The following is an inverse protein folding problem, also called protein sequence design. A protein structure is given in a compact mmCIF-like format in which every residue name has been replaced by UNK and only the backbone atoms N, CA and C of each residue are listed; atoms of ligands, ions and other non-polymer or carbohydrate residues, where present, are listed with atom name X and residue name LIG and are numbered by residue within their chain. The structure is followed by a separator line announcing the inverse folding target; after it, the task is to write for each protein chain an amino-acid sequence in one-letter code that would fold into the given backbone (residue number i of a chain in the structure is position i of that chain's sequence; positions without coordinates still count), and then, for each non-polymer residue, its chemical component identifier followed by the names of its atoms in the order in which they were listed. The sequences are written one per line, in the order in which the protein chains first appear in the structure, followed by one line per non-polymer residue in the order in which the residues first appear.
data_IF_784647183831
#
_entry.id   IF_784647183831
#
_cell.length_a   1.000
_cell.length_b   1.000
_cell.length_c   1.000
_cell.angle_alpha   90.00
_cell.angle_beta   90.00
_cell.angle_gamma   90.00
#
_symmetry.space_group_name_H-M   'P 1'
#
loop_
_entity.id
_entity.type
_entity.pdbx_description
1 polymer ?
#
# COMPACT_ATOMS: atom_id res chain seq x y z
N UNK A 1 -28.44 -8.22 -53.80
CA UNK A 1 -27.33 -7.27 -53.17
C UNK A 1 -27.84 -7.00 -51.55
N UNK A 2 -28.22 -8.46 -50.82
CA UNK A 2 -28.94 -8.43 -49.70
C UNK A 2 -27.42 -8.82 -48.38
N UNK A 3 -26.56 -8.95 -48.97
CA UNK A 3 -25.48 -9.55 -47.96
C UNK A 3 -24.55 -8.68 -47.78
N UNK A 4 -24.58 -7.19 -48.15
CA UNK A 4 -23.88 -6.08 -47.35
C UNK A 4 -24.08 -5.26 -46.27
N UNK A 5 -25.90 -5.54 -46.15
CA UNK A 5 -26.63 -5.32 -44.98
C UNK A 5 -26.00 -5.49 -43.99
N UNK A 6 -25.97 -6.91 -43.63
CA UNK A 6 -25.32 -7.54 -42.31
C UNK A 6 -24.27 -7.83 -41.59
N UNK A 7 -23.15 -7.19 -42.26
CA UNK A 7 -21.86 -6.73 -41.79
C UNK A 7 -21.83 -5.68 -41.17
N UNK A 8 -23.26 -4.64 -41.11
CA UNK A 8 -22.82 -3.20 -40.64
C UNK A 8 -23.24 -3.58 -39.27
N UNK A 9 -24.49 -4.35 -38.72
CA UNK A 9 -25.46 -4.74 -37.64
C UNK A 9 -24.68 -5.04 -36.58
N UNK A 10 -23.58 -5.88 -37.32
CA UNK A 10 -22.60 -6.98 -36.37
C UNK A 10 -21.96 -5.76 -35.00
N UNK A 11 -22.21 -4.25 -34.81
CA UNK A 11 -21.52 -3.35 -34.29
C UNK A 11 -22.73 -2.99 -33.07
N UNK A 12 -23.73 -3.68 -32.97
CA UNK A 12 -24.72 -3.10 -31.68
C UNK A 12 -23.95 -3.62 -30.32
N UNK A 13 -23.26 -2.12 -29.94
CA UNK A 13 -22.16 -2.60 -28.66
C UNK A 13 -22.36 -3.62 -27.68
N UNK A 14 -21.39 -4.23 -27.02
CA UNK A 14 -21.13 -4.64 -26.46
C UNK A 14 -21.17 -3.47 -25.04
N UNK A 15 -22.20 -3.65 -24.48
CA UNK A 15 -22.03 -2.66 -23.00
C UNK A 15 -20.91 -3.18 -22.88
N UNK A 16 -20.16 -1.93 -22.01
CA UNK A 16 -18.44 -1.48 -21.52
C UNK A 16 -18.74 -2.50 -20.46
N UNK A 17 -17.90 -3.19 -19.85
CA UNK A 17 -17.97 -4.16 -18.75
C UNK A 17 -16.71 -3.86 -18.07
N UNK A 18 -17.11 -2.95 -17.22
CA UNK A 18 -15.63 -2.45 -16.37
C UNK A 18 -15.32 -3.37 -15.32
N UNK A 19 -13.83 -3.64 -15.13
CA UNK A 19 -13.32 -3.57 -13.69
C UNK A 19 -12.42 -2.86 -13.07
N UNK A 20 -12.53 -3.06 -11.63
CA UNK A 20 -11.34 -2.50 -11.25
C UNK A 20 -10.25 -3.61 -10.52
N UNK A 21 -9.12 -2.88 -11.13
CA UNK A 21 -8.19 -4.39 -10.20
C UNK A 21 -6.99 -3.83 -9.48
N UNK A 22 -7.53 -4.46 -8.36
CA UNK A 22 -6.85 -4.09 -6.85
C UNK A 22 -5.46 -5.04 -7.12
N UNK A 23 -4.14 -3.78 -7.03
CA UNK A 23 -2.70 -4.91 -7.16
C UNK A 23 -2.01 -4.14 -5.80
N UNK A 24 -1.43 -5.11 -4.98
CA UNK A 24 -1.06 -5.38 -3.88
C UNK A 24 0.36 -6.19 -3.87
N UNK A 25 1.35 -5.79 -3.05
CA UNK A 25 2.59 -6.53 -3.04
C UNK A 25 2.44 -8.21 -2.26
N UNK A 26 1.46 -8.23 -1.83
CA UNK A 26 0.22 -9.30 -1.17
C UNK A 26 1.35 -9.68 0.02
N UNK A 27 0.98 -10.60 0.95
CA UNK A 27 0.84 -11.53 2.64
C UNK A 27 1.41 -12.44 2.22
N UNK A 28 2.07 -13.63 2.57
CA UNK A 28 1.58 -14.74 3.22
C UNK A 28 1.36 -15.07 4.50
N UNK A 29 0.84 -13.78 5.50
CA UNK A 29 0.14 -13.83 6.81
C UNK A 29 -1.38 -13.42 6.57
N UNK A 30 -1.70 -14.62 6.73
CA UNK A 30 -3.43 -14.39 6.59
C UNK A 30 -4.23 -13.78 7.35
N UNK A 31 -3.60 -13.28 8.63
CA UNK A 31 -4.45 -12.31 9.73
C UNK A 31 -4.39 -10.96 9.47
N UNK A 32 -3.36 -10.53 9.04
CA UNK A 32 -3.16 -8.79 8.87
C UNK A 32 -3.48 -8.91 7.08
N UNK A 33 -3.48 -9.83 6.27
CA UNK A 33 -4.16 -10.24 5.14
C UNK A 33 -5.99 -9.55 4.96
N UNK A 34 -6.77 -10.47 6.25
CA UNK A 34 -8.12 -10.15 6.11
C UNK A 34 -8.64 -8.75 6.57
N UNK A 35 -7.44 -7.83 7.29
CA UNK A 35 -8.01 -7.05 7.67
C UNK A 35 -7.15 -5.37 7.23
N UNK A 36 -6.81 -5.72 6.34
CA UNK A 36 -5.98 -5.03 5.33
C UNK A 36 -5.75 -5.02 3.61
N UNK A 37 -5.87 -6.13 3.19
CA UNK A 37 -5.65 -6.23 1.47
C UNK A 37 -7.07 -6.32 1.53
N UNK A 38 -7.57 -7.37 2.65
CA UNK A 38 -9.27 -8.04 1.86
C UNK A 38 -9.92 -6.52 2.14
N UNK A 39 -9.86 -5.93 2.93
CA UNK A 39 -10.51 -4.69 3.52
C UNK A 39 -10.21 -3.59 2.58
N UNK A 40 -9.35 -3.34 1.73
CA UNK A 40 -9.09 -2.12 1.02
C UNK A 40 -10.12 -2.31 -0.51
N UNK A 41 -9.48 -4.03 -0.72
CA UNK A 41 -10.93 -4.40 -1.62
C UNK A 41 -12.07 -4.23 -1.55
N UNK A 42 -12.38 -4.83 -0.51
CA UNK A 42 -14.11 -5.09 0.17
C UNK A 42 -14.17 -3.24 0.03
N UNK A 43 -13.89 -2.07 0.65
CA UNK A 43 -13.86 -0.70 0.33
C UNK A 43 -14.30 -0.60 -1.19
N UNK A 44 -13.04 -0.47 -2.22
CA UNK A 44 -13.06 -0.15 -3.48
C UNK A 44 -14.12 -0.83 -4.67
N UNK A 45 -14.77 -1.82 -3.84
CA UNK A 45 -15.78 -2.77 -4.58
C UNK A 45 -17.13 -2.02 -3.65
N UNK A 46 -17.07 -1.85 -3.09
CA UNK A 46 -18.21 -0.99 -2.22
C UNK A 46 -18.54 0.45 -3.59
N UNK A 47 -17.53 1.03 -3.34
CA UNK A 47 -17.17 2.44 -4.42
C UNK A 47 -17.38 2.02 -5.70
N UNK A 48 -17.24 1.03 -6.48
CA UNK A 48 -17.15 0.84 -7.42
C UNK A 48 -18.04 -0.71 -7.96
N UNK A 49 -19.58 -0.11 -7.43
CA UNK A 49 -20.25 -1.46 -7.35
C UNK A 49 -20.76 -2.22 -9.01
N UNK A 50 -20.60 -1.10 -10.04
CA UNK A 50 -20.66 -1.44 -11.56
C UNK A 50 -19.46 -1.73 -12.27
N UNK A 51 -18.41 -2.32 -11.37
CA UNK A 51 -17.21 -2.89 -11.61
C UNK A 51 -17.30 -4.39 -10.93
N UNK A 52 -16.48 -4.98 -11.82
CA UNK A 52 -15.97 -6.38 -11.54
C UNK A 52 -14.80 -6.08 -10.82
N UNK A 53 -14.49 -6.54 -9.31
CA UNK A 53 -13.62 -6.52 -8.21
C UNK A 53 -12.59 -7.34 -8.89
N UNK A 54 -11.18 -7.53 -9.52
CA UNK A 54 -9.81 -8.35 -9.86
C UNK A 54 -8.93 -8.17 -8.67
N UNK A 55 -8.39 -8.94 -7.93
CA UNK A 55 -7.21 -8.69 -7.24
C UNK A 55 -5.52 -9.27 -7.97
N UNK A 56 -5.10 -8.84 -8.34
CA UNK A 56 -3.04 -9.29 -8.38
C UNK A 56 -2.37 -9.01 -7.28
N UNK A 57 -1.08 -9.46 -7.12
CA UNK A 57 -0.20 -9.36 -5.98
C UNK A 57 1.11 -9.36 -7.07
N UNK A 58 2.16 -8.52 -6.56
CA UNK A 58 3.27 -7.87 -7.35
C UNK A 58 4.43 -9.42 -6.80
N UNK A 59 4.41 -9.53 -5.47
CA UNK A 59 5.19 -10.38 -5.14
C UNK A 59 5.08 -11.60 -5.07
N UNK A 60 6.61 -11.68 -6.29
CA UNK A 60 6.80 -13.34 -7.00
C UNK A 60 7.05 -14.35 -5.46
N UNK A 61 8.13 -13.73 -4.67
CA UNK A 61 8.33 -14.35 -3.33
C UNK A 61 7.30 -15.06 -2.43
N UNK A 62 6.36 -14.25 -2.37
CA UNK A 62 5.03 -14.16 -1.32
C UNK A 62 4.08 -15.27 -2.04
N UNK A 63 3.73 -15.61 -3.37
CA UNK A 63 2.83 -16.02 -4.35
C UNK A 63 3.47 -17.31 -4.26
N UNK A 64 5.04 -17.46 -4.58
CA UNK A 64 5.65 -18.46 -3.96
C UNK A 64 5.41 -19.41 -3.06
N UNK A 65 5.55 -18.61 -1.94
CA UNK A 65 5.36 -19.27 -0.61
C UNK A 65 3.98 -19.33 -0.33
N UNK A 66 3.36 -19.09 -0.93
CA UNK A 66 1.47 -19.64 -0.66
C UNK A 66 1.42 -20.42 -1.27
N UNK A 67 1.45 -20.66 -3.01
CA UNK A 67 1.88 -22.08 -3.53
C UNK A 67 1.92 -23.04 -2.60
N UNK A 68 3.48 -23.08 -2.16
CA UNK A 68 4.40 -24.09 -1.60
C UNK A 68 3.65 -24.63 -0.26
N UNK A 69 3.49 -23.48 0.97
CA UNK A 69 2.88 -23.83 2.19
C UNK A 69 1.63 -24.12 2.04
N UNK A 70 1.04 -23.36 1.27
CA UNK A 70 -0.89 -23.76 1.61
C UNK A 70 -1.70 -24.31 0.40
N UNK A 71 -0.84 -23.99 -0.79
CA UNK A 71 -1.43 -24.71 -1.69
C UNK A 71 -2.68 -23.90 -2.51
N UNK A 72 -2.29 -22.23 -2.23
CA UNK A 72 -3.12 -20.85 -2.05
C UNK A 72 -2.58 -20.27 -3.29
N UNK A 73 -3.50 -20.41 -4.62
CA UNK A 73 -2.59 -19.40 -5.60
C UNK A 73 -3.61 -18.08 -6.01
N UNK A 74 -3.14 -16.78 -5.72
CA UNK A 74 -3.26 -15.78 -6.31
C UNK A 74 -2.65 -15.05 -7.69
N UNK A 75 -3.33 -14.19 -8.58
CA UNK A 75 -2.99 -14.37 -9.14
C UNK A 75 -1.95 -13.02 -9.75
N UNK A 76 -0.85 -13.26 -10.14
CA UNK A 76 0.02 -12.00 -10.53
C UNK A 76 -0.74 -10.95 -11.68
N UNK A 77 -0.10 -10.07 -11.98
CA UNK A 77 -0.67 -9.14 -12.66
C UNK A 77 -1.39 -9.70 -14.14
N UNK A 78 0.18 -10.39 -14.13
CA UNK A 78 -0.27 -10.74 -16.31
C UNK A 78 -1.67 -11.96 -15.99
N UNK A 79 -1.82 -13.04 -15.30
CA UNK A 79 -2.89 -13.74 -14.84
C UNK A 79 -4.04 -13.01 -15.07
N UNK A 80 -3.86 -11.85 -13.93
CA UNK A 80 -5.84 -11.08 -13.41
C UNK A 80 -5.86 -10.11 -15.10
N UNK A 81 -4.88 -9.84 -15.93
CA UNK A 81 -4.91 -9.12 -16.98
C UNK A 81 -5.73 -10.28 -18.11
N UNK A 82 -5.41 -11.31 -18.04
CA UNK A 82 -5.83 -12.54 -18.87
C UNK A 82 -6.99 -13.19 -18.68
N UNK A 83 -7.05 -13.01 -17.35
CA UNK A 83 -8.75 -13.86 -17.03
C UNK A 83 -9.78 -12.33 -17.25
N UNK A 84 -9.47 -11.10 -16.93
CA UNK A 84 -10.54 -9.85 -17.19
C UNK A 84 -10.37 -10.22 -18.71
N UNK A 85 -9.70 -10.46 -19.63
CA UNK A 85 -9.58 -10.43 -21.34
C UNK A 85 -10.62 -11.42 -21.21
N UNK A 86 -10.42 -12.75 -20.82
CA UNK A 86 -10.91 -14.13 -21.00
C UNK A 86 -13.26 -13.42 -21.07
N UNK A 87 -13.06 -12.88 -19.79
CA UNK A 87 -14.50 -12.47 -19.08
C UNK A 87 -14.98 -11.48 -19.87
N UNK A 88 -14.44 -10.86 -20.82
CA UNK A 88 -14.01 -9.37 -21.70
C UNK A 88 -14.85 -8.71 -20.97
N UNK A 89 -13.75 -8.34 -20.28
CA UNK A 89 -13.69 -6.75 -19.75
C UNK A 89 -13.21 -5.75 -20.82
N UNK A 90 -13.53 -4.67 -20.87
CA UNK A 90 -13.40 -3.88 -21.65
C UNK A 90 -12.91 -2.56 -21.39
N UNK A 91 -12.97 -1.87 -20.11
CA UNK A 91 -12.43 -0.68 -19.32
C UNK A 91 -11.81 -0.95 -18.19
N UNK A 92 -10.54 -0.99 -17.19
CA UNK A 92 -9.68 -1.30 -16.62
C UNK A 92 -9.55 -0.01 -15.69
N UNK A 93 -9.97 -0.02 -14.40
CA UNK A 93 -9.23 0.76 -13.32
C UNK A 93 -7.86 0.31 -12.62
N UNK A 94 -7.07 0.46 -12.90
CA UNK A 94 -5.89 -0.10 -12.12
C UNK A 94 -5.51 0.54 -10.79
N UNK A 95 -5.55 0.06 -9.30
CA UNK A 95 -5.64 0.33 -8.47
C UNK A 95 -4.49 -0.24 -7.88
N UNK A 96 -3.43 0.30 -7.51
CA UNK A 96 -1.96 -0.08 -6.62
C UNK A 96 -2.06 0.37 -5.72
N UNK A 97 -2.24 -0.57 -4.05
CA UNK A 97 -2.29 -0.30 -3.07
C UNK A 97 -1.01 -0.36 -2.22
N UNK A 98 0.10 -0.17 -2.97
CA UNK A 98 1.42 0.52 -2.67
C UNK A 98 1.29 2.12 -1.70
N UNK A 99 2.60 1.72 -0.80
CA UNK A 99 2.90 2.98 -0.30
C UNK A 99 3.36 4.21 -0.86
N UNK A 100 4.21 3.77 -2.19
CA UNK A 100 5.13 4.68 -2.77
C UNK A 100 5.11 4.26 -4.45
N UNK A 101 5.72 4.88 -5.02
CA UNK A 101 5.89 4.90 -6.68
C UNK A 101 7.58 4.04 -6.88
N UNK A 102 7.45 3.16 -6.27
CA UNK A 102 8.78 2.35 -6.46
C UNK A 102 8.65 1.70 -7.28
N UNK A 103 9.70 0.75 -7.56
CA UNK A 103 10.27 -0.91 -8.74
C UNK A 103 8.47 -1.36 -8.35
N UNK A 104 8.01 -1.79 -7.23
CA UNK A 104 6.80 -2.70 -7.46
C UNK A 104 5.76 -1.88 -8.36
N UNK A 105 5.94 -0.61 -8.01
CA UNK A 105 4.84 -0.01 -8.98
C UNK A 105 5.00 0.16 -9.97
N UNK A 106 6.27 0.26 -10.46
CA UNK A 106 7.04 0.20 -12.49
C UNK A 106 6.83 -1.25 -12.82
N UNK A 107 7.23 -2.18 -12.47
CA UNK A 107 6.93 -3.20 -13.08
C UNK A 107 5.53 -3.96 -12.68
N UNK A 108 4.91 -3.14 -12.14
CA UNK A 108 2.94 -3.73 -11.94
C UNK A 108 2.50 -3.11 -13.55
N UNK A 109 2.88 -1.67 -13.69
CA UNK A 109 2.40 -0.53 -14.85
C UNK A 109 2.96 -1.34 -16.40
N UNK A 110 4.16 -1.84 -16.02
CA UNK A 110 4.97 -2.55 -17.40
C UNK A 110 3.94 -3.60 -17.74
N UNK A 111 3.53 -4.37 -16.77
CA UNK A 111 2.98 -5.73 -16.60
C UNK A 111 1.14 -5.36 -17.15
N UNK A 112 0.78 -4.41 -16.73
CA UNK A 112 -0.53 -4.31 -17.01
C UNK A 112 -0.84 -3.34 -18.58
N UNK A 113 0.63 -2.33 -19.12
CA UNK A 113 0.70 -1.97 -19.88
C UNK A 113 1.30 -2.90 -21.72
N UNK A 114 1.67 -4.27 -20.95
CA UNK A 114 1.67 -4.96 -21.99
C UNK A 114 0.57 -5.20 -22.34
N UNK A 115 -0.78 -5.56 -22.03
CA UNK A 115 -2.31 -5.81 -22.18
C UNK A 115 -3.21 -4.66 -22.60
N UNK A 116 -2.57 -3.52 -22.54
CA UNK A 116 -3.92 -2.61 -22.68
C UNK A 116 -3.98 -2.36 -23.80
N UNK A 117 -3.25 -2.20 -25.49
CA UNK A 117 -4.10 -2.39 -26.04
C UNK A 117 -4.98 -3.50 -26.65
N UNK A 118 -5.62 -4.55 -26.07
CA UNK A 118 -6.48 -5.09 -26.01
C UNK A 118 -8.00 -5.04 -24.77
N UNK A 119 -7.46 -3.80 -24.20
CA UNK A 119 -9.16 -3.04 -23.84
C UNK A 119 -9.04 -1.78 -24.38
N UNK A 120 -10.32 -1.10 -24.45
CA UNK A 120 -10.88 -0.33 -24.87
C UNK A 120 -10.40 1.09 -24.13
N UNK A 121 -10.13 0.58 -22.79
CA UNK A 121 -9.60 1.63 -21.71
C UNK A 121 -8.40 0.96 -20.69
N UNK A 122 -7.13 1.42 -20.33
CA UNK A 122 -6.88 1.36 -18.66
C UNK A 122 -6.18 2.47 -18.43
N UNK A 123 -6.83 2.61 -17.03
CA UNK A 123 -6.21 3.99 -16.61
C UNK A 123 -5.68 3.56 -15.04
N UNK A 124 -4.87 4.22 -14.36
CA UNK A 124 -4.46 3.82 -13.44
C UNK A 124 -4.55 5.03 -12.47
N UNK A 125 -4.67 4.29 -10.72
CA UNK A 125 -4.68 5.26 -9.84
C UNK A 125 -3.31 5.22 -9.16
N UNK A 126 -3.49 6.31 -8.38
CA UNK A 126 -1.70 6.30 -7.74
C UNK A 126 -1.43 5.80 -6.08
N UNK A 127 -0.44 5.21 -6.20
CA UNK A 127 -0.02 4.84 -4.84
C UNK A 127 -0.28 5.78 -3.88
N UNK A 128 -0.05 5.17 -2.04
CA UNK A 128 -0.55 6.32 -1.22
C UNK A 128 0.09 7.24 -0.85
N UNK A 129 1.38 7.82 -1.41
CA UNK A 129 2.25 8.54 -1.23
C UNK A 129 2.79 9.32 -2.68
N UNK A 130 2.17 9.94 -3.15
CA UNK A 130 2.30 10.28 -5.04
C UNK A 130 2.27 12.23 -4.72
N UNK A 131 1.36 12.87 -4.34
CA UNK A 131 1.09 14.17 -4.44
C UNK A 131 1.38 14.94 -2.57
N UNK A 132 1.49 16.11 -2.86
CA UNK A 132 1.60 17.05 -2.31
C UNK A 132 0.43 16.41 -0.55
N UNK A 133 -0.39 16.48 -1.53
CA UNK A 133 -2.19 16.57 -0.72
C UNK A 133 -1.92 15.23 -0.06
N UNK A 134 -1.50 14.20 -0.88
CA UNK A 134 -1.51 13.02 -0.09
C UNK A 134 -0.74 12.53 1.41
N UNK A 135 0.63 13.17 1.21
CA UNK A 135 1.15 13.36 2.37
C UNK A 135 0.26 13.90 3.75
N UNK A 136 -0.27 15.43 3.29
CA UNK A 136 -0.93 15.90 4.44
C UNK A 136 -2.13 14.91 4.81
N UNK A 137 -3.17 14.02 3.92
CA UNK A 137 -4.01 12.85 4.27
C UNK A 137 -3.39 12.35 5.06
N UNK A 138 -2.21 11.51 4.48
CA UNK A 138 -1.74 10.36 5.75
C UNK A 138 -1.13 11.04 6.86
N UNK A 139 -0.50 12.50 7.14
CA UNK A 139 -0.22 12.63 7.94
C UNK A 139 -1.77 13.17 9.26
N UNK A 140 -2.81 13.40 8.40
CA UNK A 140 -3.97 13.65 9.31
C UNK A 140 -4.17 12.20 9.64
N UNK A 141 -4.43 11.29 8.90
CA UNK A 141 -5.10 10.02 8.99
C UNK A 141 -4.46 9.24 10.38
N UNK A 142 -3.16 9.20 9.97
CA UNK A 142 -1.92 8.92 11.11
C UNK A 142 -1.69 9.89 12.28
N UNK A 143 -2.47 11.10 12.70
CA UNK A 143 -2.37 11.58 13.81
C UNK A 143 -3.61 11.15 14.10
N UNK A 144 -4.67 11.30 13.44
CA UNK A 144 -6.16 10.62 14.44
C UNK A 144 -6.33 9.33 14.99
N UNK A 145 -5.16 8.39 13.96
CA UNK A 145 -4.99 6.94 14.88
C UNK A 145 -4.29 6.92 15.87
N UNK A 146 -3.58 7.99 16.06
CA UNK A 146 -2.29 7.70 17.08
C UNK A 146 -2.66 9.03 17.83
N UNK A 147 -3.76 9.11 18.94
CA UNK A 147 -3.72 10.47 19.77
C UNK A 147 -2.64 10.34 20.99
N UNK A 148 -2.07 9.47 21.25
CA UNK A 148 -0.71 9.75 22.34
C UNK A 148 0.44 10.33 21.44
N UNK A 149 0.03 11.20 20.25
CA UNK A 149 1.20 11.97 19.78
C UNK A 149 1.14 13.54 20.20
N UNK A 150 -0.08 13.52 20.96
CA UNK A 150 -0.64 14.60 21.32
C UNK A 150 0.22 14.73 23.12
N UNK A 151 1.14 13.60 23.86
CA UNK A 151 1.56 13.69 24.34
C UNK A 151 3.12 14.12 24.16
N UNK A 152 3.33 15.33 24.62
CA UNK A 152 4.70 15.60 24.79
C UNK A 152 5.85 14.87 25.06
N UNK A 153 5.79 13.88 25.87
CA UNK A 153 6.52 12.61 26.66
C UNK A 153 6.68 11.34 25.52
N UNK A 154 5.76 11.17 24.64
CA UNK A 154 5.64 10.14 24.23
C UNK A 154 5.92 10.62 22.49
N UNK A 155 6.82 9.77 21.62
CA UNK A 155 7.18 9.57 20.32
C UNK A 155 6.54 8.65 19.47
N UNK A 156 6.38 8.88 18.32
CA UNK A 156 6.04 7.70 17.61
C UNK A 156 6.91 8.02 16.58
N UNK A 157 7.38 6.58 16.05
CA UNK A 157 8.13 5.96 15.22
C UNK A 157 7.12 4.82 14.65
N UNK A 158 7.53 5.31 13.24
CA UNK A 158 6.49 5.17 12.21
C UNK A 158 7.89 4.04 11.00
N UNK A 159 7.90 2.87 10.79
CA UNK A 159 8.82 2.15 10.49
C UNK A 159 8.12 1.75 9.24
N UNK A 160 8.53 2.38 7.95
CA UNK A 160 8.38 1.66 6.68
C UNK A 160 9.43 0.87 5.90
N UNK A 161 9.76 0.41 4.97
CA UNK A 161 9.65 -0.98 3.98
C UNK A 161 11.62 -0.20 4.10
N UNK A 162 11.50 0.81 2.72
CA UNK A 162 12.15 1.38 2.61
C UNK A 162 12.58 0.24 1.18
N UNK A 163 13.73 1.32 0.52
CA UNK A 163 14.39 0.72 -1.06
C UNK A 163 15.12 1.27 -1.46
N UNK A 164 16.14 0.93 -2.06
CA UNK A 164 17.21 1.65 -3.39
C UNK A 164 16.82 2.61 -4.24
N UNK A 165 15.23 2.63 -4.31
CA UNK A 165 15.00 3.59 -5.97
C UNK A 165 14.91 4.76 -4.90
N UNK A 166 14.71 5.65 -6.09
CA UNK A 166 14.50 7.20 -6.15
C UNK A 166 13.42 7.54 -4.88
N UNK A 167 12.44 6.77 -5.52
CA UNK A 167 11.09 7.06 -4.79
C UNK A 167 10.86 7.31 -2.74
N UNK A 168 12.30 6.38 -2.47
CA UNK A 168 12.80 6.24 -1.15
C UNK A 168 12.28 7.31 -0.56
N UNK A 169 12.85 8.67 -1.29
CA UNK A 169 12.75 9.86 -0.70
C UNK A 169 11.39 10.21 0.06
N UNK A 170 10.42 9.89 -0.08
CA UNK A 170 9.10 9.87 0.09
C UNK A 170 8.98 9.79 1.68
N UNK A 171 9.82 9.16 2.23
CA UNK A 171 9.81 8.45 3.93
C UNK A 171 10.03 9.81 4.35
N UNK A 172 11.65 10.26 4.32
CA UNK A 172 12.14 11.98 4.90
C UNK A 172 11.21 13.30 4.17
N UNK A 173 10.51 12.73 3.65
CA UNK A 173 9.38 14.32 3.12
C UNK A 173 8.43 14.17 3.40
N UNK A 174 7.90 12.61 4.37
CA UNK A 174 7.04 12.41 4.88
C UNK A 174 6.75 13.22 6.51
N UNK A 175 8.22 12.26 6.72
CA UNK A 175 9.16 13.20 8.19
C UNK A 175 8.62 14.02 8.62
N UNK A 176 9.41 15.52 7.37
CA UNK A 176 9.73 16.35 7.14
C UNK A 176 8.18 17.01 7.37
N UNK A 177 6.98 16.54 6.63
CA UNK A 177 5.21 16.88 5.94
C UNK A 177 5.11 16.70 8.27
N UNK A 178 5.33 15.70 8.57
CA UNK A 178 4.21 15.73 9.79
C UNK A 178 5.25 17.14 10.80
N UNK A 179 6.66 17.00 10.92
CA UNK A 179 6.85 18.62 11.57
C UNK A 179 6.34 19.41 11.24
N UNK A 180 6.23 20.13 10.19
CA UNK A 180 5.44 21.10 9.29
C UNK A 180 4.52 21.31 9.76
N UNK A 181 3.38 20.03 9.76
CA UNK A 181 1.81 20.10 10.43
C UNK A 181 1.89 19.71 12.32
N UNK A 182 3.26 20.45 13.10
CA UNK A 182 3.56 20.46 14.34
C UNK A 182 3.36 18.94 15.55
N UNK A 183 3.75 18.04 14.23
CA UNK A 183 3.91 16.76 14.86
C UNK A 183 5.33 16.08 15.28
N UNK A 184 6.14 16.80 16.07
CA UNK A 184 7.61 16.99 16.22
C UNK A 184 8.08 16.12 16.67
N UNK A 185 7.65 15.08 17.85
CA UNK A 185 7.52 13.88 17.80
C UNK A 185 7.44 12.67 16.96
N UNK A 186 7.31 12.77 15.84
CA UNK A 186 6.55 11.78 14.62
C UNK A 186 7.55 11.45 14.33
N UNK A 187 8.57 10.60 13.67
CA UNK A 187 9.74 9.87 13.65
C UNK A 187 9.57 9.46 12.22
N UNK A 188 9.86 9.02 11.04
CA UNK A 188 9.57 8.24 10.00
C UNK A 188 11.33 7.36 9.70
N UNK A 189 11.56 6.07 10.02
CA UNK A 189 12.72 5.36 9.62
C UNK A 189 12.03 4.19 8.42
N UNK A 190 13.05 3.64 7.79
CA UNK A 190 12.91 2.67 6.73
C UNK A 190 14.08 1.29 7.30
N UNK A 191 13.63 -0.08 7.12
CA UNK A 191 14.28 -1.17 7.46
C UNK A 191 15.22 -0.96 6.32
N UNK A 192 15.06 -0.98 5.27
CA UNK A 192 15.85 -1.34 4.28
C UNK A 192 16.17 -0.22 2.85
N UNK A 193 16.62 1.39 3.77
CA UNK A 193 16.96 2.41 3.37
C UNK A 193 16.61 3.49 4.16
N UNK A 194 16.98 4.67 3.65
CA UNK A 194 17.04 6.37 4.08
C UNK A 194 15.82 6.58 5.08
N UNK A 195 15.18 7.46 5.90
CA UNK A 195 16.38 7.20 6.96
C UNK A 195 16.68 5.82 7.68
N UNK A 196 17.56 5.70 8.28
CA UNK A 196 17.94 3.95 8.42
C UNK A 196 17.29 4.58 10.73
N UNK A 197 17.51 3.19 11.20
CA UNK A 197 17.36 3.33 12.67
C UNK A 197 17.97 4.21 13.54
N UNK A 198 19.61 4.22 12.23
CA UNK A 198 20.10 5.11 13.48
C UNK A 198 19.77 6.88 13.90
N UNK A 199 19.43 6.85 12.59
CA UNK A 199 18.79 8.67 12.56
C UNK A 199 17.80 8.52 13.24
N UNK A 200 16.42 7.28 13.27
CA UNK A 200 15.22 7.27 14.16
C UNK A 200 16.28 7.55 15.51
N UNK A 201 16.81 6.75 15.75
CA UNK A 201 17.80 7.10 17.25
C UNK A 201 18.26 8.72 17.63
N UNK A 202 18.60 9.31 16.34
CA UNK A 202 19.54 10.36 16.98
C UNK A 202 18.23 11.27 16.54
N UNK A 203 17.15 11.51 16.13
CA UNK A 203 15.63 12.47 16.43
C UNK A 203 15.12 12.25 17.74
N UNK A 204 14.80 10.73 18.28
CA UNK A 204 14.53 10.54 19.85
C UNK A 204 15.21 11.05 20.51
N UNK A 205 16.64 11.04 20.60
CA UNK A 205 17.79 11.76 21.68
C UNK A 205 17.15 13.38 21.81
N UNK A 206 17.17 13.65 20.29
CA UNK A 206 16.81 15.20 20.30
C UNK A 206 15.30 15.62 20.71
N UNK A 207 14.68 14.67 20.74
CA UNK A 207 12.95 14.99 21.05
C UNK A 207 13.16 14.77 22.60
N UNK A 208 13.74 13.64 23.26
CA UNK A 208 13.93 13.38 24.41
C UNK A 208 12.86 12.94 25.44
N UNK A 209 11.87 11.94 24.50
CA UNK A 209 10.44 11.12 25.07
C UNK A 209 11.09 10.54 26.04
N UNK A 210 10.01 10.02 27.23
CA UNK A 210 9.95 9.06 27.79
C UNK A 210 9.57 7.60 27.60
N UNK A 211 8.21 7.82 26.45
CA UNK A 211 7.87 6.73 25.84
C UNK A 211 7.78 7.04 24.23
N UNK A 212 8.02 5.57 23.44
CA UNK A 212 8.34 5.49 22.20
C UNK A 212 7.43 4.17 21.61
N UNK A 213 6.22 5.23 20.86
CA UNK A 213 5.17 3.72 20.08
C UNK A 213 5.96 3.59 19.00
N UNK A 214 5.99 2.56 18.48
CA UNK A 214 6.53 2.04 17.20
C UNK A 214 5.44 1.30 16.14
N UNK A 215 5.10 1.91 15.51
CA UNK A 215 4.40 1.22 14.12
C UNK A 215 4.81 1.18 12.96
N UNK A 216 4.02 0.14 12.14
CA UNK A 216 4.45 0.30 10.80
C UNK A 216 4.08 0.94 9.76
N UNK A 217 5.05 1.44 8.67
CA UNK A 217 4.46 2.17 7.51
C UNK A 217 4.30 1.44 6.36
N UNK A 218 3.83 0.20 6.62
CA UNK A 218 3.35 -0.46 5.97
C UNK A 218 1.91 -0.74 5.59
N UNK A 219 1.41 -1.33 4.64
CA UNK A 219 -0.41 -1.64 4.46
C UNK A 219 -0.30 -2.88 5.01
N UNK A 220 0.43 -3.63 5.16
CA UNK A 220 0.03 -5.21 5.97
C UNK A 220 1.05 -5.17 7.21
N UNK A 221 0.62 -5.53 8.19
CA UNK A 221 1.32 -5.82 9.12
C UNK A 221 2.00 -7.38 9.51
N UNK A 222 2.93 -7.38 8.16
CA UNK A 222 3.38 -8.58 7.90
C UNK A 222 5.04 -8.95 8.20
N UNK A 223 5.54 -9.43 7.86
CA UNK A 223 7.12 -10.27 8.38
C UNK A 223 7.80 -8.86 9.29
N UNK A 224 8.41 -7.99 8.20
CA UNK A 224 9.09 -6.99 8.72
C UNK A 224 8.47 -6.52 10.41
N UNK A 225 6.97 -6.67 10.29
CA UNK A 225 6.43 -5.54 11.41
C UNK A 225 6.39 -6.41 12.22
N UNK A 226 6.16 -7.91 12.29
CA UNK A 226 6.36 -8.62 13.72
C UNK A 226 8.13 -9.38 13.93
N UNK A 227 8.60 -9.00 12.91
CA UNK A 227 9.89 -9.45 13.89
C UNK A 227 11.55 -8.47 13.64
N UNK A 228 11.18 -7.64 12.74
CA UNK A 228 12.18 -6.76 12.69
C UNK A 228 12.09 -5.32 13.14
N UNK A 229 10.71 -4.87 13.48
CA UNK A 229 10.39 -3.57 14.25
C UNK A 229 9.96 -4.23 16.04
N UNK A 230 9.20 -5.61 16.15
CA UNK A 230 8.15 -5.77 17.44
C UNK A 230 9.24 -7.15 17.66
N UNK A 231 9.75 -7.45 17.33
CA UNK A 231 10.46 -9.10 17.55
C UNK A 231 11.38 -8.85 18.98
N UNK A 232 11.65 -9.95 19.50
CA UNK A 232 12.48 -9.78 20.76
C UNK A 232 13.90 -9.99 20.34
N UNK A 233 14.50 -10.04 18.91
CA UNK A 233 15.57 -10.23 18.73
C UNK A 233 16.41 -8.98 18.73
N UNK A 234 18.21 -8.95 18.50
CA UNK A 234 18.38 -8.17 19.53
C UNK A 234 19.05 -6.90 18.14
N UNK A 235 18.59 -7.01 16.85
CA UNK A 235 18.59 -6.44 15.79
C UNK A 235 17.35 -5.41 15.82
N UNK A 236 16.04 -6.26 16.64
CA UNK A 236 14.96 -5.40 16.23
C UNK A 236 14.34 -4.02 17.13
N UNK A 237 14.20 -3.06 15.80
CA UNK A 237 13.81 -1.85 16.44
C UNK A 237 13.17 -1.46 17.64
N UNK A 238 12.15 -2.78 18.40
CA UNK A 238 11.80 -2.42 19.90
C UNK A 238 12.69 -2.60 20.68
N UNK A 239 13.90 -4.23 20.51
CA UNK A 239 14.67 -4.08 21.31
C UNK A 239 15.71 -2.88 21.41
N UNK A 240 16.11 -2.06 19.80
CA UNK A 240 17.42 -1.28 20.13
C UNK A 240 16.70 -0.09 20.89
N UNK A 241 15.96 0.45 20.44
CA UNK A 241 15.03 1.68 21.23
C UNK A 241 15.29 0.89 22.83
N UNK A 242 14.77 -0.06 22.90
CA UNK A 242 14.51 0.05 24.34
C UNK A 242 15.69 -0.06 25.54
N UNK A 243 16.94 -0.13 24.89
CA UNK A 243 18.56 -0.79 25.10
C UNK A 243 18.63 0.90 25.52
N UNK A 244 18.25 1.77 24.84
CA UNK A 244 18.53 3.46 25.17
C UNK A 244 17.63 3.59 25.94
N UNK A 245 17.07 3.31 26.68
CA UNK A 245 16.38 3.13 28.29
C UNK A 245 15.02 4.26 28.21
N UNK A 246 14.36 3.65 26.64
CA UNK A 246 12.76 4.61 26.27
C UNK A 246 11.96 3.33 26.88
N UNK A 247 10.72 3.66 27.62
CA UNK A 247 9.43 3.08 27.32
C UNK A 247 9.30 2.69 26.19
N UNK A 248 9.06 1.15 25.50
CA UNK A 248 8.56 0.80 24.08
C UNK A 248 7.52 0.31 24.21
N UNK A 249 6.26 0.59 23.65
CA UNK A 249 4.92 0.16 22.60
C UNK A 249 4.90 -0.32 21.56
N UNK A 250 4.94 -1.46 21.19
CA UNK A 250 4.38 -1.75 19.86
C UNK A 250 3.25 -1.54 19.24
N UNK A 251 2.72 -1.08 18.33
CA UNK A 251 1.20 -1.18 17.57
C UNK A 251 1.10 -2.20 16.49
N UNK A 252 0.95 -3.42 16.35
CA UNK A 252 1.10 -4.25 15.14
C UNK A 252 -0.39 -4.16 14.54
N UNK A 253 -0.80 -2.98 13.74
CA UNK A 253 -1.44 -2.71 12.56
C UNK A 253 -1.08 -2.45 11.62
N UNK A 254 -1.43 -2.52 10.54
CA UNK A 254 -1.04 -2.23 9.44
C UNK A 254 -1.97 -1.19 9.02
N UNK A 255 -1.27 -0.06 7.67
CA UNK A 255 -1.76 1.16 7.01
C UNK A 255 -3.26 0.42 6.81
N UNK A 256 -3.46 -0.26 5.93
CA UNK A 256 -4.79 -1.01 5.23
C UNK A 256 -5.93 -1.14 6.42
N UNK A 257 -5.45 -1.09 7.66
CA UNK A 257 -6.71 -1.36 8.53
C UNK A 257 -7.49 0.05 9.23
N UNK A 258 -6.42 1.04 8.50
CA UNK A 258 -7.27 2.36 9.18
C UNK A 258 -8.11 2.88 7.46
N UNK A 259 -9.58 3.09 8.28
CA UNK A 259 -10.26 3.64 7.06
C UNK A 259 -9.76 4.78 6.76
N UNK A 260 -9.60 5.77 7.62
CA UNK A 260 -8.77 6.77 6.79
C UNK A 260 -7.72 6.95 5.65
N UNK A 261 -7.26 5.69 5.18
CA UNK A 261 -6.14 5.51 4.93
C UNK A 261 -6.70 4.79 3.74
N UNK A 262 -7.65 4.00 3.78
CA UNK A 262 -8.26 2.74 2.66
C UNK A 262 -8.87 4.01 1.93
N UNK A 263 -9.35 4.73 2.38
CA UNK A 263 -10.23 6.30 1.92
C UNK A 263 -9.75 6.59 1.17
N UNK A 264 -8.61 6.69 1.05
CA UNK A 264 -7.25 7.58 0.23
C UNK A 264 -7.20 7.02 -1.50
N UNK A 265 -7.03 5.60 -0.99
CA UNK A 265 -7.01 4.23 -1.92
C UNK A 265 -8.25 4.60 -2.99
N UNK A 266 -10.02 4.97 -2.50
CA UNK A 266 -10.30 4.64 -3.21
C UNK A 266 -10.45 6.26 -3.95
N UNK A 267 -10.29 7.06 -3.18
CA UNK A 267 -10.26 8.36 -4.55
C UNK A 267 -9.06 8.24 -4.90
N UNK A 268 -8.21 7.70 -5.04
CA UNK A 268 -6.85 7.78 -6.07
C UNK A 268 -7.84 7.01 -7.13
N UNK A 269 -8.61 5.75 -7.22
CA UNK A 269 -8.98 4.84 -8.28
C UNK A 269 -9.96 6.08 -8.58
N UNK A 270 -10.81 7.05 -8.22
CA UNK A 270 -11.97 7.30 -8.62
C UNK A 270 -11.34 8.62 -9.62
N UNK A 271 -10.02 8.99 -9.53
CA UNK A 271 -9.12 9.87 -10.02
C UNK A 271 -8.36 9.38 -11.16
N UNK A 272 -8.49 8.02 -10.77
CA UNK A 272 -7.30 7.35 -12.01
C UNK A 272 -7.63 7.99 -13.27
N UNK A 273 -6.76 7.95 -14.49
CA UNK A 273 -6.40 8.41 -16.03
C UNK A 273 -5.38 7.65 -16.22
#
# INVERSE_FOLDING_TARGET
MKMMGIMEEMKMGETAKKAILAVSFGTSHSDTRKVTIDAIEEDLKAAFADCSLYRAWTSKMILARLEKRDGIHYDNVKEAMEHMLKDGITDVIVQPTHVMNGVENDLMKEDVLTYAGQFQSVTFGTPLLTTEEDNELVVKAIAEAFPAIEDKETALVLMGHGTEHYANAVYAALDYRFKDMGHENVIVGTVEGYPEISQVLKQLEKCGPKKVVIAPLMIVAGDHAKNDMAGDEPDSWKTIISQKGYEVQTVLKGLGEYESIRHIFVEHAKAAK
#
